data_IF_449744762989
#
_entry.id   IF_449744762989
#
_cell.length_a   1.000
_cell.length_b   1.000
_cell.length_c   1.000
_cell.angle_alpha   90.00
_cell.angle_beta   90.00
_cell.angle_gamma   90.00
#
_symmetry.space_group_name_H-M   'P 1'
#
loop_
_entity.id
_entity.type
_entity.pdbx_description
1 polymer ?
#
# COMPACT_ATOMS: atom_id res chain seq x y z
N UNK A 1 34.80 -14.34 2.12
CA UNK A 1 32.96 -13.54 2.58
C UNK A 1 32.85 -12.60 4.00
N UNK A 2 32.45 -11.52 3.29
CA UNK A 2 32.23 -10.35 4.21
C UNK A 2 30.40 -10.90 4.71
N UNK A 3 30.21 -11.26 5.77
CA UNK A 3 28.96 -11.15 6.30
C UNK A 3 28.98 -9.79 6.95
N UNK A 4 27.23 -9.53 6.45
CA UNK A 4 27.11 -8.38 6.79
C UNK A 4 25.72 -8.80 7.36
N UNK A 5 25.10 -7.68 8.45
CA UNK A 5 24.11 -7.60 8.99
C UNK A 5 23.36 -6.62 8.77
N UNK A 6 21.95 -6.97 8.56
CA UNK A 6 20.62 -5.52 8.38
C UNK A 6 19.81 -5.81 9.76
N UNK A 7 19.76 -4.59 10.74
CA UNK A 7 18.58 -5.01 11.64
C UNK A 7 17.29 -4.33 11.39
N UNK A 8 16.16 -4.81 11.78
CA UNK A 8 15.03 -3.74 11.78
C UNK A 8 14.70 -3.80 12.90
N UNK A 9 14.52 -2.34 13.28
CA UNK A 9 14.12 -1.40 14.39
C UNK A 9 12.61 -1.04 14.63
N UNK A 10 11.65 -2.20 14.80
CA UNK A 10 10.44 -1.62 14.63
C UNK A 10 10.05 -0.77 15.54
N UNK A 11 9.24 0.69 15.03
CA UNK A 11 8.83 1.48 16.05
C UNK A 11 7.29 1.40 16.70
N UNK A 12 7.16 2.19 17.59
CA UNK A 12 5.92 2.16 18.30
C UNK A 12 4.94 2.98 17.52
N UNK A 13 4.23 2.92 17.20
CA UNK A 13 2.60 3.59 16.73
C UNK A 13 1.55 3.23 17.59
N UNK A 14 0.63 4.66 17.97
CA UNK A 14 -0.07 5.00 18.53
C UNK A 14 -1.38 5.79 17.74
N UNK A 15 -2.07 4.86 17.96
CA UNK A 15 -3.53 5.85 17.09
C UNK A 15 -4.25 6.37 18.61
N UNK A 16 -4.35 7.21 18.76
CA UNK A 16 -5.38 7.82 20.26
C UNK A 16 -6.54 8.98 19.51
N UNK A 17 -7.80 8.30 18.95
CA UNK A 17 -9.01 9.06 18.32
C UNK A 17 -9.71 9.42 19.13
N UNK A 18 -10.25 10.38 19.01
CA UNK A 18 -11.37 10.87 19.67
C UNK A 18 -12.57 11.42 19.02
N UNK A 19 -13.68 10.70 19.17
CA UNK A 19 -14.57 10.87 18.52
C UNK A 19 -16.23 11.30 19.00
N UNK A 20 -16.87 12.17 18.20
CA UNK A 20 -18.17 12.40 18.64
C UNK A 20 -18.87 11.65 18.55
N UNK A 21 -19.92 10.91 19.36
CA UNK A 21 -21.21 10.13 18.62
C UNK A 21 -21.53 10.74 17.69
N UNK A 22 -22.40 12.03 17.70
CA UNK A 22 -22.86 12.78 16.82
C UNK A 22 -22.70 12.80 15.55
N UNK A 23 -21.31 12.88 15.52
CA UNK A 23 -20.56 12.81 14.04
C UNK A 23 -20.91 11.82 13.30
N UNK A 24 -20.69 10.50 13.91
CA UNK A 24 -20.84 8.98 12.95
C UNK A 24 -22.32 8.75 13.33
N UNK A 25 -23.25 9.02 13.74
CA UNK A 25 -24.56 9.09 13.98
C UNK A 25 -25.70 8.44 12.91
N UNK A 26 -25.45 9.62 11.85
CA UNK A 26 -25.88 9.53 10.80
C UNK A 26 -25.36 8.33 9.57
N UNK A 27 -24.33 7.98 9.48
CA UNK A 27 -23.54 6.69 8.93
C UNK A 27 -23.13 5.39 9.54
N UNK A 28 -23.27 5.50 10.77
CA UNK A 28 -23.74 4.36 11.78
C UNK A 28 -25.06 4.12 11.84
N UNK A 29 -26.18 4.87 12.08
CA UNK A 29 -27.80 4.30 11.64
C UNK A 29 -27.86 3.98 10.23
N UNK A 30 -27.25 4.81 9.18
CA UNK A 30 -27.60 4.62 7.66
C UNK A 30 -27.17 2.76 7.78
N UNK A 31 -26.01 2.46 8.02
CA UNK A 31 -25.33 1.06 8.40
C UNK A 31 -26.20 -0.21 8.86
N UNK A 32 -26.34 0.71 10.14
CA UNK A 32 -27.95 -0.30 11.19
C UNK A 32 -29.34 -0.68 10.27
N UNK A 33 -29.72 0.32 9.71
CA UNK A 33 -30.63 0.21 9.41
C UNK A 33 -30.75 -0.70 8.15
N UNK A 34 -29.87 -1.54 7.39
CA UNK A 34 -29.31 -2.54 6.26
C UNK A 34 -30.64 -2.23 5.21
N UNK A 35 -31.30 -3.19 4.51
CA UNK A 35 -31.72 -3.10 3.48
C UNK A 35 -33.24 -3.04 3.88
N UNK A 36 -33.92 -3.22 4.89
CA UNK A 36 -34.86 -3.89 5.29
C UNK A 36 -35.25 -3.60 6.90
N UNK A 37 -36.51 -2.61 7.18
CA UNK A 37 -36.65 -2.09 8.41
C UNK A 37 -36.83 -3.32 9.21
N UNK A 38 -37.01 -4.56 8.85
CA UNK A 38 -37.03 -5.83 9.67
C UNK A 38 -35.75 -6.63 10.11
N UNK A 39 -34.43 -6.47 9.25
CA UNK A 39 -33.15 -7.21 9.74
C UNK A 39 -32.58 -6.06 10.74
N UNK A 40 -32.59 -6.83 11.97
CA UNK A 40 -32.52 -6.66 13.17
C UNK A 40 -31.42 -6.67 13.92
N UNK A 41 -30.20 -6.83 13.00
CA UNK A 41 -29.09 -6.63 14.07
C UNK A 41 -28.34 -5.50 13.44
N UNK A 42 -28.29 -4.45 13.89
CA UNK A 42 -27.55 -3.22 13.95
C UNK A 42 -26.32 -3.67 14.55
N UNK A 43 -24.73 -3.41 13.87
CA UNK A 43 -23.61 -3.38 14.71
C UNK A 43 -23.29 -2.81 15.40
N UNK A 44 -23.25 -3.20 16.76
CA UNK A 44 -23.32 -1.82 18.00
C UNK A 44 -22.01 -1.09 17.57
N UNK A 45 -22.13 -0.03 18.07
CA UNK A 45 -21.51 1.13 17.69
C UNK A 45 -19.91 1.29 17.78
N UNK A 46 -19.56 0.13 18.96
CA UNK A 46 -18.65 0.23 18.99
C UNK A 46 -17.64 -1.05 17.95
N UNK A 47 -18.09 -1.71 17.14
CA UNK A 47 -17.94 -2.57 16.58
C UNK A 47 -17.60 -1.91 15.02
N UNK A 48 -18.41 -0.82 14.71
CA UNK A 48 -18.38 0.23 13.65
C UNK A 48 -17.45 0.87 14.14
N UNK A 49 -17.38 1.59 15.19
CA UNK A 49 -15.88 2.64 15.30
C UNK A 49 -14.68 1.79 15.11
N UNK A 50 -14.75 0.33 15.47
CA UNK A 50 -13.63 -0.09 15.31
C UNK A 50 -12.98 -0.67 14.00
N UNK A 51 -14.54 -0.82 13.31
CA UNK A 51 -13.88 -1.27 11.91
C UNK A 51 -13.82 -0.24 11.36
N UNK A 52 -13.76 0.70 11.63
CA UNK A 52 -14.03 2.34 10.57
C UNK A 52 -12.33 2.37 11.15
N UNK A 53 -12.57 2.37 12.03
CA UNK A 53 -10.86 3.20 12.54
C UNK A 53 -9.79 2.24 12.35
N UNK A 54 -10.02 0.63 12.35
CA UNK A 54 -9.17 -0.43 11.62
C UNK A 54 -8.73 0.07 10.06
N UNK A 55 -10.06 0.32 9.48
CA UNK A 55 -9.72 0.40 8.02
C UNK A 55 -8.84 1.73 7.52
N UNK A 56 -9.01 2.72 8.34
CA UNK A 56 -8.03 3.95 8.09
C UNK A 56 -6.35 3.33 8.63
N UNK A 57 -6.34 2.48 9.60
CA UNK A 57 -5.00 2.65 10.53
C UNK A 57 -4.27 1.60 8.80
N UNK A 58 -5.15 0.60 8.52
CA UNK A 58 -4.35 -0.49 7.40
C UNK A 58 -3.80 0.28 6.08
N UNK A 59 -5.08 1.73 6.03
CA UNK A 59 -4.56 2.48 4.95
C UNK A 59 -3.65 3.06 4.96
N UNK A 60 -3.35 3.46 6.38
CA UNK A 60 -1.46 4.57 6.63
C UNK A 60 -0.80 3.31 6.67
N UNK A 61 -0.50 2.34 7.61
CA UNK A 61 0.07 1.36 7.49
C UNK A 61 0.66 0.96 6.02
N UNK A 62 -0.22 0.79 5.38
CA UNK A 62 0.49 0.49 4.23
C UNK A 62 1.34 1.50 2.88
N UNK A 63 0.39 2.78 3.55
CA UNK A 63 1.70 3.75 3.08
C UNK A 63 2.44 4.19 3.31
N UNK A 64 2.73 4.10 4.62
CA UNK A 64 3.96 3.64 5.55
C UNK A 64 4.96 2.77 5.21
N UNK A 65 4.45 1.88 4.60
CA UNK A 65 5.52 0.60 4.00
C UNK A 65 5.79 0.96 2.86
N UNK A 66 5.53 1.92 2.55
CA UNK A 66 6.04 2.63 1.03
C UNK A 66 7.02 3.79 1.49
N UNK A 67 6.22 4.41 1.55
CA UNK A 67 6.50 6.16 1.65
C UNK A 67 6.90 6.63 2.96
N UNK A 68 6.46 5.84 4.27
CA UNK A 68 6.74 6.26 5.69
C UNK A 68 8.07 6.90 5.44
N UNK A 69 8.14 7.91 6.99
CA UNK A 69 9.65 8.48 7.03
C UNK A 69 9.58 8.47 9.05
N UNK A 70 10.74 8.20 9.28
CA UNK A 70 11.01 8.27 10.80
C UNK A 70 10.54 9.42 11.40
N UNK A 71 10.74 10.83 10.51
CA UNK A 71 10.45 12.22 10.61
C UNK A 71 9.17 12.57 11.07
N UNK A 72 8.53 11.54 10.45
CA UNK A 72 6.97 12.40 10.71
C UNK A 72 6.62 11.28 11.83
N UNK A 73 5.19 12.02 12.07
CA UNK A 73 4.50 11.83 13.48
C UNK A 73 3.81 10.37 13.33
N UNK A 74 4.20 9.37 13.53
CA UNK A 74 3.37 8.21 13.12
C UNK A 74 3.56 7.57 11.84
N UNK A 75 5.02 7.45 11.78
CA UNK A 75 5.75 6.94 10.41
C UNK A 75 7.10 6.37 11.34
N UNK A 76 7.60 5.29 10.68
CA UNK A 76 8.27 4.63 10.49
C UNK A 76 9.12 4.21 8.47
N UNK A 77 10.88 4.60 8.30
CA UNK A 77 10.95 4.75 6.86
C UNK A 77 10.53 3.35 6.21
N UNK A 78 9.37 3.40 5.39
CA UNK A 78 9.21 2.75 4.36
C UNK A 78 10.23 2.14 3.33
N UNK A 79 9.94 1.36 2.56
CA UNK A 79 11.44 1.17 1.35
C UNK A 79 11.38 2.22 0.58
N UNK A 80 10.40 3.24 0.18
CA UNK A 80 10.83 4.14 -0.31
C UNK A 80 12.17 5.55 0.06
N UNK A 81 12.16 5.72 1.59
CA UNK A 81 13.14 6.44 2.55
C UNK A 81 14.26 5.05 2.32
N UNK A 82 13.95 3.86 2.43
CA UNK A 82 15.71 2.80 2.49
C UNK A 82 16.18 2.37 1.40
N UNK A 83 15.74 3.00 0.63
CA UNK A 83 15.80 2.29 -1.09
C UNK A 83 16.87 3.51 -1.76
N UNK A 84 16.37 4.89 -1.22
CA UNK A 84 17.36 5.77 -1.48
C UNK A 84 18.63 6.10 -0.59
N UNK A 85 18.48 5.70 1.12
CA UNK A 85 19.48 5.77 1.79
C UNK A 85 20.70 4.49 1.65
N UNK A 86 20.16 3.11 1.39
CA UNK A 86 20.98 2.31 1.58
C UNK A 86 21.03 1.85 0.00
N UNK A 87 20.98 1.95 -1.22
CA UNK A 87 21.11 1.36 -2.71
C UNK A 87 21.78 2.64 -3.40
N UNK A 88 23.07 2.04 -3.71
CA UNK A 88 24.51 2.56 -4.28
C UNK A 88 23.26 3.64 -5.86
N UNK A 89 23.85 4.81 -5.88
CA UNK A 89 23.12 5.69 -7.00
C UNK A 89 22.68 5.18 -8.22
N UNK A 90 23.53 3.96 -8.60
CA UNK A 90 23.42 3.56 -10.21
C UNK A 90 22.20 2.59 -9.73
N UNK A 91 21.55 2.07 -8.59
CA UNK A 91 19.96 1.41 -8.57
C UNK A 91 19.10 2.41 -8.73
N UNK A 92 19.31 3.53 -8.41
CA UNK A 92 18.32 4.65 -8.27
C UNK A 92 17.99 5.23 -9.89
N UNK A 93 17.30 5.02 -10.37
CA UNK A 93 16.51 5.87 -11.68
C UNK A 93 16.19 7.14 -11.75
N UNK A 94 16.56 8.38 -12.39
CA UNK A 94 16.08 9.56 -11.73
C UNK A 94 14.51 9.65 -12.60
N UNK A 95 13.78 10.32 -12.05
CA UNK A 95 12.45 10.62 -12.36
C UNK A 95 12.19 11.90 -14.10
N UNK A 96 11.23 10.50 -14.52
CA UNK A 96 11.03 11.21 -15.74
C UNK A 96 10.07 12.94 -15.54
N UNK A 97 10.67 13.71 -16.15
CA UNK A 97 9.85 15.08 -16.20
C UNK A 97 8.88 14.91 -16.94
N UNK A 98 7.69 15.70 -15.93
CA UNK A 98 6.18 15.56 -16.68
C UNK A 98 5.54 14.34 -15.81
N UNK A 99 6.34 13.13 -15.15
CA UNK A 99 5.95 11.75 -15.03
C UNK A 99 5.40 10.79 -15.81
N UNK A 100 5.07 10.04 -15.12
CA UNK A 100 4.91 8.33 -16.06
C UNK A 100 3.44 8.65 -16.81
N UNK A 101 3.42 8.56 -17.80
CA UNK A 101 1.81 8.74 -18.68
C UNK A 101 2.39 7.16 -19.80
N UNK A 102 1.09 7.05 -20.55
CA UNK A 102 0.78 5.85 -21.29
C UNK A 102 1.47 5.98 -22.43
N UNK A 103 2.25 7.34 -22.96
CA UNK A 103 3.43 7.24 -23.68
C UNK A 103 4.92 6.92 -23.37
N UNK A 104 4.86 7.04 -21.93
CA UNK A 104 6.32 6.92 -21.21
C UNK A 104 6.46 6.04 -20.64
N UNK A 105 5.93 5.36 -19.88
CA UNK A 105 5.32 4.08 -19.08
C UNK A 105 6.57 2.87 -19.78
N UNK A 106 6.47 2.44 -20.94
CA UNK A 106 6.87 1.34 -21.72
C UNK A 106 8.62 1.64 -20.99
N UNK A 107 8.58 2.71 -21.75
CA UNK A 107 10.65 2.94 -21.66
C UNK A 107 11.14 3.08 -20.34
N UNK A 108 10.21 3.61 -19.40
CA UNK A 108 10.34 3.63 -17.78
C UNK A 108 10.62 2.68 -17.31
N UNK A 109 10.00 1.78 -17.58
CA UNK A 109 9.59 0.17 -16.91
C UNK A 109 10.49 -0.46 -17.54
N UNK A 110 11.37 -0.43 -19.01
CA UNK A 110 12.74 -0.56 -19.89
C UNK A 110 13.77 -0.43 -18.19
N UNK A 111 13.72 0.96 -17.95
CA UNK A 111 15.08 1.64 -17.69
C UNK A 111 14.94 0.89 -16.01
N UNK A 112 13.70 0.62 -15.44
CA UNK A 112 13.59 -0.59 -14.33
C UNK A 112 14.31 -2.24 -14.58
N UNK A 113 13.68 -2.46 -15.06
CA UNK A 113 13.75 -3.89 -15.75
C UNK A 113 15.72 -4.27 -15.74
N UNK A 114 16.03 -3.54 -17.01
CA UNK A 114 17.33 -3.29 -17.50
C UNK A 114 18.31 -2.87 -16.12
N UNK A 115 17.84 -2.61 -14.90
CA UNK A 115 18.62 -1.99 -14.21
C UNK A 115 19.00 -3.41 -13.13
N UNK A 116 18.02 -4.32 -13.39
CA UNK A 116 17.83 -5.19 -12.84
C UNK A 116 18.91 -6.63 -13.11
N UNK A 117 20.26 -6.40 -11.85
CA UNK A 117 21.43 -7.36 -12.68
C UNK A 117 21.12 -8.92 -12.77
N UNK A 118 21.30 -9.21 -13.95
CA UNK A 118 21.55 -10.48 -14.87
C UNK A 118 21.84 -11.81 -13.64
N UNK A 119 22.01 -11.59 -12.64
CA UNK A 119 22.39 -12.92 -11.53
C UNK A 119 20.90 -13.01 -10.78
N UNK A 120 19.96 -12.31 -10.93
CA UNK A 120 18.72 -11.90 -10.42
C UNK A 120 17.43 -12.23 -10.89
N UNK A 121 17.77 -11.68 -12.01
CA UNK A 121 17.08 -11.88 -13.12
C UNK A 121 16.46 -13.15 -13.32
N UNK A 122 15.32 -12.99 -13.84
CA UNK A 122 14.69 -14.25 -14.15
C UNK A 122 14.32 -15.63 -13.14
N UNK A 123 14.40 -14.76 -11.60
CA UNK A 123 13.78 -15.68 -10.34
C UNK A 123 12.76 -15.61 -9.80
N UNK A 124 12.21 -16.71 -9.26
CA UNK A 124 10.54 -16.67 -9.34
C UNK A 124 9.93 -15.67 -8.31
N UNK A 125 10.82 -15.19 -7.31
CA UNK A 125 10.62 -14.20 -6.10
C UNK A 125 11.26 -12.98 -6.70
N UNK A 126 11.70 -12.49 -7.75
CA UNK A 126 11.58 -11.40 -8.64
C UNK A 126 10.09 -10.18 -9.08
N UNK A 127 10.07 -9.57 -8.40
CA UNK A 127 8.67 -8.71 -8.76
C UNK A 127 8.91 -6.95 -9.21
N UNK A 128 8.59 -6.47 -10.11
CA UNK A 128 7.91 -4.69 -10.06
C UNK A 128 7.03 -3.96 -9.48
N UNK A 129 7.41 -3.71 -8.27
CA UNK A 129 6.07 -3.23 -7.54
C UNK A 129 6.39 -1.71 -8.86
N UNK A 130 4.82 -1.46 -9.07
CA UNK A 130 4.54 -0.32 -9.60
C UNK A 130 3.01 0.60 -8.57
N UNK A 131 3.27 2.47 -8.70
CA UNK A 131 1.74 2.51 -8.17
C UNK A 131 0.71 2.37 -9.62
N UNK A 132 -0.40 2.93 -8.54
CA UNK A 132 -1.76 2.67 -9.16
C UNK A 132 -1.50 3.40 -10.62
N UNK A 133 -1.03 4.78 -10.53
CA UNK A 133 -1.15 5.65 -11.89
C UNK A 133 -0.04 5.05 -13.15
N UNK A 134 1.16 4.45 -12.59
CA UNK A 134 2.08 3.69 -13.49
C UNK A 134 1.07 2.40 -14.13
N UNK A 135 0.34 1.71 -13.23
CA UNK A 135 -0.08 0.12 -13.44
C UNK A 135 -1.37 0.69 -14.90
N UNK A 136 -2.20 1.67 -14.14
CA UNK A 136 -2.77 2.31 -15.00
C UNK A 136 -1.98 3.00 -16.54
N UNK A 137 -1.41 3.17 -16.61
CA UNK A 137 -0.57 4.39 -17.85
C UNK A 137 -0.17 2.75 -18.61
N UNK A 138 0.12 1.94 -17.46
CA UNK A 138 0.84 0.15 -18.64
C UNK A 138 -0.40 -0.45 -19.26
N UNK A 139 -1.30 -0.56 -18.24
CA UNK A 139 -2.58 -1.38 -18.98
C UNK A 139 -3.28 -0.25 -20.53
N UNK A 140 -3.31 0.94 -20.28
CA UNK A 140 -3.50 1.54 -21.01
C UNK A 140 -2.54 2.02 -22.51
N UNK A 141 -1.05 1.63 -21.89
CA UNK A 141 -0.15 1.58 -23.21
C UNK A 141 -0.09 0.35 -23.88
N UNK A 142 -0.51 -0.68 -23.21
CA UNK A 142 -1.04 -2.17 -23.79
C UNK A 142 -2.08 -2.18 -24.71
N UNK A 143 -3.25 -1.76 -24.26
CA UNK A 143 -4.14 -1.78 -24.93
C UNK A 143 -4.38 -1.24 -26.30
N UNK A 144 -3.50 -0.28 -26.39
CA UNK A 144 -3.28 0.61 -27.77
C UNK A 144 -4.43 1.59 -28.32
N UNK A 145 -4.91 2.41 -26.85
CA UNK A 145 -6.24 3.39 -26.91
C UNK A 145 -6.21 4.53 -27.99
N UNK A 146 -4.17 4.86 -28.71
CA UNK A 146 -4.39 5.65 -28.88
C UNK A 146 -3.53 5.79 -30.34
N UNK A 147 -3.40 4.56 -31.05
CA UNK A 147 -2.66 4.29 -31.99
C UNK A 147 -2.82 3.72 -33.49
N UNK A 148 -3.79 2.97 -33.63
CA UNK A 148 -4.05 1.66 -34.72
C UNK A 148 -5.44 1.32 -34.25
N UNK A 149 -6.82 1.61 -33.95
CA UNK A 149 -8.09 0.82 -34.48
C UNK A 149 -7.94 -0.28 -33.45
N UNK A 150 -6.95 -0.45 -32.56
CA UNK A 150 -7.08 -2.13 -32.17
C UNK A 150 -7.58 -2.04 -30.89
N UNK A 151 -8.49 -1.23 -30.18
CA UNK A 151 -9.33 -1.07 -29.33
C UNK A 151 -9.30 -1.69 -28.12
N UNK A 152 -9.90 -1.80 -26.93
CA UNK A 152 -9.74 -2.47 -26.12
C UNK A 152 -10.33 -3.69 -26.31
N UNK A 153 -10.83 -4.12 -27.01
CA UNK A 153 -11.51 -5.22 -28.02
C UNK A 153 -10.81 -5.96 -29.19
N UNK A 154 -9.28 -5.75 -29.08
CA UNK A 154 -8.20 -6.00 -29.54
C UNK A 154 -8.95 -7.38 -30.60
N UNK A 155 -8.59 -7.90 -32.13
CA UNK A 155 -9.12 -9.04 -32.93
C UNK A 155 -9.77 -10.00 -32.19
N UNK A 156 -8.93 -10.55 -30.64
CA UNK A 156 -8.65 -11.81 -29.45
C UNK A 156 -9.43 -10.95 -28.45
N UNK A 157 -9.88 -10.09 -27.82
CA UNK A 157 -10.88 -9.53 -26.85
C UNK A 157 -9.42 -9.65 -25.80
N UNK A 158 -7.87 -9.58 -26.38
CA UNK A 158 -6.93 -9.58 -25.25
C UNK A 158 -6.84 -8.56 -24.60
N UNK A 159 -6.83 -7.28 -25.10
CA UNK A 159 -6.66 -5.83 -24.71
C UNK A 159 -6.84 -5.85 -23.04
N UNK A 160 -8.62 -6.46 -22.77
CA UNK A 160 -9.03 -6.57 -21.36
C UNK A 160 -8.94 -7.58 -20.44
N UNK A 161 -8.93 -8.68 -21.37
CA UNK A 161 -8.66 -10.07 -20.77
C UNK A 161 -7.09 -9.50 -19.79
N UNK A 162 -6.21 -9.10 -20.17
CA UNK A 162 -4.50 -9.39 -18.82
C UNK A 162 -4.73 -9.10 -17.73
N UNK A 163 -5.62 -7.75 -17.87
CA UNK A 163 -6.18 -6.71 -16.71
C UNK A 163 -7.23 -7.69 -15.58
N UNK A 164 -8.35 -8.57 -16.75
CA UNK A 164 -8.87 -9.26 -15.22
C UNK A 164 -8.44 -10.32 -14.90
N UNK A 165 -7.17 -11.08 -14.92
CA UNK A 165 -6.64 -12.61 -14.43
C UNK A 165 -5.63 -11.55 -13.68
N UNK A 166 -5.78 -10.39 -13.14
CA UNK A 166 -4.84 -10.11 -12.33
C UNK A 166 -2.91 -10.40 -12.63
N UNK A 167 -2.68 -10.81 -13.55
CA UNK A 167 -0.90 -11.23 -14.20
C UNK A 167 -0.71 -10.13 -14.40
N UNK A 168 -0.55 -8.82 -14.46
CA UNK A 168 0.32 -7.89 -15.32
C UNK A 168 1.88 -8.51 -15.49
N UNK A 169 2.50 -8.47 -16.32
CA UNK A 169 4.13 -8.78 -16.17
C UNK A 169 4.88 -7.89 -17.86
N UNK A 170 5.86 -7.66 -17.10
CA UNK A 170 7.02 -6.58 -17.87
C UNK A 170 8.22 -7.73 -18.15
N UNK A 171 8.65 -8.07 -19.64
CA UNK A 171 10.14 -8.34 -19.66
C UNK A 171 10.09 -9.80 -18.70
N UNK A 172 8.88 -10.67 -18.50
CA UNK A 172 8.64 -12.08 -18.27
C UNK A 172 8.95 -11.77 -16.29
N UNK A 173 8.88 -10.51 -16.01
CA UNK A 173 8.95 -10.23 -14.56
C UNK A 173 7.49 -9.82 -14.33
N UNK A 174 6.30 -10.30 -13.11
CA UNK A 174 5.57 -10.09 -12.80
C UNK A 174 5.11 -9.09 -12.21
N UNK A 175 4.42 -7.70 -12.57
CA UNK A 175 4.22 -6.35 -11.99
C UNK A 175 3.37 -6.82 -10.93
N UNK A 176 2.99 -6.01 -9.87
CA UNK A 176 2.28 -5.57 -8.70
C UNK A 176 2.32 -4.46 -8.42
N UNK A 177 0.50 -4.11 -8.20
CA UNK A 177 0.32 -2.43 -8.02
C UNK A 177 0.37 -2.48 -6.04
N UNK A 178 1.63 -2.02 -5.76
CA UNK A 178 1.51 -1.20 -4.42
C UNK A 178 0.56 -0.35 -3.95
N UNK A 179 -0.77 -0.42 -3.56
CA UNK A 179 -1.73 0.82 -3.46
C UNK A 179 -1.03 2.16 -2.61
N UNK A 180 -0.25 1.36 -1.35
CA UNK A 180 0.41 2.93 -0.35
C UNK A 180 1.36 3.88 -1.11
N UNK A 181 1.47 3.11 -2.25
CA UNK A 181 3.18 3.64 -3.44
C UNK A 181 2.43 5.48 -3.62
N UNK A 182 3.30 6.04 -3.48
CA UNK A 182 3.24 7.82 -4.48
C UNK A 182 3.30 7.30 -5.88
N UNK A 183 2.47 8.29 -6.65
CA UNK A 183 2.64 8.51 -7.86
C UNK A 183 3.82 8.23 -8.31
N UNK A 184 4.15 7.97 -9.84
CA UNK A 184 5.60 7.48 -10.74
C UNK A 184 6.41 6.98 -9.67
N UNK A 185 6.10 6.13 -8.76
CA UNK A 185 7.48 5.07 -8.22
C UNK A 185 7.34 3.74 -9.02
N UNK A 186 8.29 3.15 -8.90
CA UNK A 186 8.50 1.56 -8.64
C UNK A 186 9.54 1.01 -8.56
N UNK A 187 9.57 0.08 -8.14
CA UNK A 187 11.03 -0.77 -7.06
C UNK A 187 11.00 -1.72 -8.16
N UNK A 188 12.19 -2.80 -8.57
CA UNK A 188 11.98 -3.79 -8.95
C UNK A 188 12.90 -4.60 -7.58
N UNK A 189 12.30 -5.64 -7.38
CA UNK A 189 12.94 -5.98 -5.96
C UNK A 189 12.44 -7.91 -5.92
N UNK A 190 13.52 -8.35 -4.92
CA UNK A 190 13.12 -9.95 -5.02
C UNK A 190 12.11 -9.91 -3.59
N UNK A 191 10.58 -10.38 -3.64
CA UNK A 191 10.11 -10.31 -2.31
C UNK A 191 10.87 -10.80 -1.19
N UNK A 192 11.72 -11.83 -1.40
CA UNK A 192 12.28 -12.18 0.09
C UNK A 192 13.69 -11.18 0.40
N UNK A 193 13.86 -10.38 -0.25
CA UNK A 193 14.61 -9.45 0.64
C UNK A 193 14.46 -8.13 0.95
N UNK A 194 12.48 -8.16 1.09
CA UNK A 194 11.38 -7.21 1.54
C UNK A 194 11.29 -7.30 3.05
N UNK A 195 11.58 -7.00 3.90
CA UNK A 195 11.32 -7.41 5.51
C UNK A 195 10.46 -6.40 5.98
N UNK A 196 9.40 -6.82 6.40
CA UNK A 196 8.33 -6.03 7.60
C UNK A 196 8.18 -6.70 8.46
N UNK A 197 8.75 -5.68 9.80
CA UNK A 197 9.17 -6.73 11.23
C UNK A 197 7.46 -6.04 11.75
N UNK A 198 7.20 -5.99 12.68
CA UNK A 198 6.08 -6.49 13.88
C UNK A 198 6.77 -6.65 15.30
N UNK A 199 6.36 -6.20 16.43
CA UNK A 199 6.93 -6.54 17.26
C UNK A 199 5.58 -7.86 17.49
N UNK A 200 5.66 -7.93 19.27
CA UNK A 200 4.70 -8.99 19.39
C UNK A 200 3.03 -9.11 18.76
N UNK A 201 2.92 -9.93 18.37
CA UNK A 201 1.29 -10.58 17.63
C UNK A 201 0.25 -9.88 18.57
N UNK A 202 -0.06 -10.10 19.46
CA UNK A 202 -0.95 -10.10 19.95
C UNK A 202 -1.17 -8.46 20.75
N UNK A 203 0.06 -8.14 20.50
CA UNK A 203 -0.13 -6.49 21.12
C UNK A 203 -0.66 -5.48 19.83
N UNK A 204 -0.52 -6.09 18.36
CA UNK A 204 -1.28 -5.72 17.43
C UNK A 204 -2.44 -5.49 17.27
N UNK A 205 -3.22 -6.27 17.60
CA UNK A 205 -4.76 -6.76 17.67
C UNK A 205 -5.73 -6.21 19.17
N UNK A 206 -4.86 -5.53 20.16
CA UNK A 206 -5.34 -4.24 21.33
C UNK A 206 -5.79 -3.56 20.78
N UNK A 207 -7.09 -3.20 20.40
CA UNK A 207 -8.16 -2.13 20.70
C UNK A 207 -9.13 -1.78 21.59
N UNK A 208 -8.82 -0.57 22.00
CA UNK A 208 -9.44 -0.33 23.20
C UNK A 208 -10.26 1.08 23.19
N UNK A 209 -11.32 0.69 23.22
CA UNK A 209 -12.99 2.11 22.80
C UNK A 209 -13.30 2.07 24.67
N UNK A 210 -12.93 3.60 24.36
CA UNK A 210 -13.38 3.87 26.23
C UNK A 210 -14.58 5.03 25.61
N UNK A 211 -15.81 4.98 26.30
CA UNK A 211 -16.86 5.66 26.63
C UNK A 211 -16.46 7.06 27.22
N UNK A 212 -16.68 8.02 26.93
CA UNK A 212 -15.63 9.31 27.96
C UNK A 212 -17.07 9.56 28.82
N UNK A 213 -18.09 9.35 28.06
CA UNK A 213 -19.31 10.17 29.38
C UNK A 213 -19.30 9.80 30.67
N UNK A 214 -18.72 8.58 30.96
CA UNK A 214 -18.63 8.34 32.52
C UNK A 214 -17.41 8.84 33.27
N UNK A 215 -16.50 9.32 32.10
CA UNK A 215 -15.12 10.31 32.76
C UNK A 215 -15.29 11.69 32.78
N UNK A 216 -16.27 12.37 31.80
CA UNK A 216 -15.92 13.43 31.66
C UNK A 216 -17.54 14.13 31.45
N UNK A 217 -18.38 13.21 31.51
CA UNK A 217 -19.98 14.05 30.82
C UNK A 217 -19.87 14.06 29.28
N UNK A 218 -18.80 14.32 28.40
CA UNK A 218 -19.05 14.25 27.08
C UNK A 218 -19.78 13.50 26.44
N UNK A 219 -20.04 13.25 24.81
CA UNK A 219 -20.07 12.42 24.07
C UNK A 219 -18.99 11.79 23.27
N UNK A 220 -18.40 12.00 23.70
CA UNK A 220 -16.40 11.19 23.17
C UNK A 220 -16.66 10.03 23.60
N UNK A 221 -16.04 9.14 22.10
CA UNK A 221 -15.70 8.09 22.14
C UNK A 221 -14.41 7.98 21.81
N UNK A 222 -13.19 7.47 23.25
CA UNK A 222 -11.61 7.59 22.68
C UNK A 222 -11.39 6.09 21.82
N UNK A 223 -10.72 5.59 20.88
CA UNK A 223 -10.24 4.46 20.09
C UNK A 223 -8.75 4.59 20.69
N UNK A 224 -8.30 3.89 21.04
CA UNK A 224 -6.44 3.54 21.43
C UNK A 224 -6.20 2.33 20.94
N UNK A 225 -5.46 2.46 19.44
CA UNK A 225 -4.42 1.05 19.24
C UNK A 225 -3.57 1.47 19.37
N UNK A 226 -2.78 0.64 19.95
CA UNK A 226 -1.17 0.45 19.75
C UNK A 226 -0.63 -0.99 19.14
N UNK A 227 0.65 -0.23 18.17
CA UNK A 227 1.09 -1.50 17.60
C UNK A 227 2.88 -1.22 17.08
N UNK A 228 3.49 -1.97 16.68
CA UNK A 228 4.90 -1.74 15.93
C UNK A 228 4.71 -2.26 14.99
N UNK A 229 5.90 -1.16 14.02
CA UNK A 229 6.05 -1.43 12.50
C UNK A 229 8.00 -1.41 12.17
N UNK A 230 8.32 -1.61 11.04
CA UNK A 230 8.90 -1.35 10.67
C UNK A 230 9.52 -2.45 9.35
N UNK A 231 9.96 -1.77 8.60
CA UNK A 231 10.69 -2.53 7.22
C UNK A 231 12.13 -1.95 7.36
N UNK A 232 12.66 -3.10 6.25
CA UNK A 232 14.74 -3.35 5.96
C UNK A 232 14.09 -4.05 4.85
N UNK A 233 15.24 -3.59 4.22
CA UNK A 233 15.90 -4.25 3.26
C UNK A 233 16.82 -4.87 3.17
N UNK A 234 16.99 -6.05 2.99
CA UNK A 234 18.40 -7.18 2.76
C UNK A 234 19.56 -6.50 1.64
N UNK A 235 20.55 -7.23 1.67
CA UNK A 235 21.36 -7.17 1.17
C UNK A 235 21.34 -7.48 -0.33
#
# INVERSE_FOLDING_TARGET
LTLDEKVIQPKELQVNLVICKKDLQDSWEAEAMGFSAFDNLAPSFEEYVIGYTAAKVANKIETNIWEGAVGNAGEFDGFGVLSTAQLPGANIMAAVAGGVNDGNVLAEMGKVADAVPTTVYGQEDLFIYVSSNVARAYVRALGGFAANGLGANGIDGQGTTWYTNGSLSFDGIPVVVGKGMANNKMYAAQKSNLFFGTGLLNSTNEVKVLDMSDLDGSRNVRVIMRFTGGCQIGT
#
